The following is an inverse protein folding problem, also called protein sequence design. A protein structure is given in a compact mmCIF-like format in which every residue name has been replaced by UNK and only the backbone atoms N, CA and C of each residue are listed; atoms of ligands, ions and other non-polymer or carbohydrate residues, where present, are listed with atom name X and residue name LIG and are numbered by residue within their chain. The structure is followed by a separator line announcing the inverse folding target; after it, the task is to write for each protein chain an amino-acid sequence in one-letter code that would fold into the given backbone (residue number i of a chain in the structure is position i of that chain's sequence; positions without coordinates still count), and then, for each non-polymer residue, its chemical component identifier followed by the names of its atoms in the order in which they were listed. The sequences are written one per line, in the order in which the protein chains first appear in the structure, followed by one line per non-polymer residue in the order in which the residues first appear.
data_IF_895129042198
#
_entry.id   IF_895129042198
#
_cell.length_a   1.000
_cell.length_b   1.000
_cell.length_c   1.000
_cell.angle_alpha   90.00
_cell.angle_beta   90.00
_cell.angle_gamma   90.00
#
_symmetry.space_group_name_H-M   'P 1'
#
loop_
_entity.id
_entity.type
_entity.pdbx_description
1 polymer ?
#
# COMPACT_ATOMS: atom_id res chain seq x y z
N UNK A 1 -29.84 -20.81 -17.54
CA UNK A 1 -27.75 -21.75 -17.19
C UNK A 1 -27.03 -20.43 -17.61
N UNK A 2 -26.82 -19.45 -17.57
CA UNK A 2 -25.82 -18.69 -18.12
C UNK A 2 -24.51 -18.75 -16.93
N UNK A 3 -23.55 -19.30 -17.71
CA UNK A 3 -21.70 -19.06 -16.93
C UNK A 3 -21.72 -17.66 -17.25
N UNK A 4 -21.84 -17.14 -16.25
CA UNK A 4 -21.20 -16.10 -15.72
C UNK A 4 -19.68 -15.97 -15.66
N UNK A 5 -18.80 -16.76 -16.44
CA UNK A 5 -17.45 -17.25 -16.55
C UNK A 5 -16.88 -15.87 -16.11
N UNK A 6 -16.98 -15.33 -14.77
CA UNK A 6 -15.89 -14.49 -14.46
C UNK A 6 -14.13 -14.62 -14.51
N UNK A 7 -14.04 -14.66 -15.05
CA UNK A 7 -12.29 -15.54 -15.36
C UNK A 7 -11.94 -14.34 -14.35
N UNK A 8 -10.90 -15.18 -13.76
CA UNK A 8 -9.86 -14.84 -12.85
C UNK A 8 -8.65 -13.74 -13.01
N UNK A 9 -9.13 -12.61 -12.67
CA UNK A 9 -8.35 -11.26 -12.86
C UNK A 9 -6.87 -11.31 -12.12
N UNK A 10 -5.98 -11.38 -12.81
CA UNK A 10 -4.61 -10.85 -12.21
C UNK A 10 -4.61 -9.56 -12.00
N UNK A 11 -4.16 -9.21 -11.29
CA UNK A 11 -3.80 -7.81 -10.52
C UNK A 11 -2.47 -6.68 -11.33
N UNK A 12 -1.61 -7.56 -11.93
CA UNK A 12 -0.13 -7.18 -12.98
C UNK A 12 -1.07 -6.30 -13.61
N UNK A 13 -1.51 -6.24 -14.40
CA UNK A 13 -2.67 -4.89 -15.60
C UNK A 13 -3.08 -3.63 -15.18
N UNK A 14 -3.47 -4.01 -13.92
CA UNK A 14 -3.96 -2.88 -12.70
C UNK A 14 -2.87 -1.86 -11.44
N UNK A 15 -1.81 -2.87 -11.50
CA UNK A 15 -0.93 -1.86 -10.76
C UNK A 15 -0.55 -0.21 -11.39
N UNK A 16 -0.16 -0.29 -12.70
CA UNK A 16 0.07 1.23 -13.32
C UNK A 16 -1.02 2.14 -13.05
N UNK A 17 -1.96 1.54 -13.03
CA UNK A 17 -3.21 2.54 -13.01
C UNK A 17 -3.64 2.95 -11.78
N UNK A 18 -3.44 1.94 -10.93
CA UNK A 18 -3.83 2.05 -9.56
C UNK A 18 -2.47 2.67 -8.56
N UNK A 19 -0.92 2.53 -9.01
CA UNK A 19 0.19 3.75 -8.74
C UNK A 19 -0.51 5.33 -9.53
N UNK A 20 -0.66 5.31 -10.41
CA UNK A 20 -1.31 7.02 -11.04
C UNK A 20 -2.33 7.17 -10.24
N UNK A 21 -3.95 6.37 -9.91
CA UNK A 21 -4.72 6.52 -9.48
C UNK A 21 -5.00 7.25 -8.17
N UNK A 22 -4.11 5.99 -7.31
CA UNK A 22 -3.91 5.90 -5.48
C UNK A 22 -3.13 6.89 -5.01
N UNK A 23 -1.99 6.77 -5.62
CA UNK A 23 -0.55 7.57 -5.16
C UNK A 23 -0.37 8.85 -5.56
N UNK A 24 -0.60 8.74 -7.26
CA UNK A 24 0.40 10.11 -8.12
C UNK A 24 -0.04 11.04 -8.11
N UNK A 25 -1.04 11.43 -7.43
CA UNK A 25 -1.70 12.92 -7.05
C UNK A 25 -1.70 13.29 -5.50
N UNK A 26 -1.87 14.67 -5.18
CA UNK A 26 -1.88 15.02 -4.09
C UNK A 26 -2.63 14.29 -2.86
N UNK A 27 -4.24 13.84 -3.15
CA UNK A 27 -4.59 12.98 -2.34
C UNK A 27 -3.91 11.44 -2.14
N UNK A 28 -2.58 11.03 -2.81
CA UNK A 28 -1.88 9.91 -2.53
C UNK A 28 -0.87 10.11 -1.60
N UNK A 29 -0.63 11.16 -1.75
CA UNK A 29 0.71 12.47 -0.51
C UNK A 29 0.29 12.65 0.59
N UNK A 30 -1.13 13.03 0.78
CA UNK A 30 -1.36 13.18 2.16
C UNK A 30 -1.93 11.88 2.58
N UNK A 31 -2.29 10.79 2.17
CA UNK A 31 -2.68 9.85 2.70
C UNK A 31 -1.65 8.96 3.27
N UNK A 32 -0.49 8.98 2.43
CA UNK A 32 0.89 8.39 2.52
C UNK A 32 1.83 8.92 4.17
N UNK A 33 1.43 10.40 4.25
CA UNK A 33 1.90 11.35 4.90
C UNK A 33 0.69 11.13 6.10
N UNK A 34 -0.44 10.86 6.33
CA UNK A 34 -1.35 10.88 7.00
C UNK A 34 -0.85 9.03 8.11
N UNK A 35 -1.06 8.26 7.28
CA UNK A 35 -0.75 6.98 7.09
C UNK A 35 0.69 6.67 8.13
N UNK A 36 1.63 7.48 7.77
CA UNK A 36 2.76 7.53 8.22
C UNK A 36 2.92 8.09 9.82
N UNK A 37 2.24 9.41 9.90
CA UNK A 37 2.36 10.19 11.02
C UNK A 37 1.33 9.31 12.17
N UNK A 38 0.21 8.41 11.70
CA UNK A 38 -0.50 7.58 12.83
C UNK A 38 0.39 6.37 13.68
N UNK A 39 1.12 5.51 12.00
CA UNK A 39 2.28 4.28 12.21
C UNK A 39 3.28 5.14 13.46
N UNK A 40 3.44 6.05 13.38
CA UNK A 40 4.88 6.63 14.17
C UNK A 40 4.19 7.07 15.51
N UNK A 41 3.07 7.58 15.18
CA UNK A 41 2.64 7.31 16.77
C UNK A 41 1.93 6.48 17.44
N UNK A 42 1.67 5.36 16.85
CA UNK A 42 1.24 3.96 17.33
C UNK A 42 2.44 3.13 17.42
N UNK A 43 3.27 3.15 16.69
CA UNK A 43 4.40 2.22 16.79
C UNK A 43 6.03 3.23 16.89
N UNK A 44 5.71 3.76 18.23
CA UNK A 44 7.49 5.32 17.87
C UNK A 44 8.79 4.26 17.99
N UNK A 45 8.62 2.89 17.99
CA UNK A 45 10.23 2.38 17.49
C UNK A 45 10.29 2.35 16.26
N UNK A 46 9.18 2.63 15.47
CA UNK A 46 9.92 2.51 13.94
C UNK A 46 10.91 3.59 13.72
N UNK A 47 11.08 4.74 14.71
CA UNK A 47 11.85 6.00 14.80
C UNK A 47 12.50 5.74 16.04
N UNK A 48 13.35 4.55 16.43
CA UNK A 48 14.19 4.13 17.59
C UNK A 48 15.71 3.97 16.57
N UNK A 49 15.68 3.99 15.65
CA UNK A 49 17.28 3.75 15.35
C UNK A 49 17.44 1.79 15.03
N UNK A 50 16.99 1.13 15.51
CA UNK A 50 16.85 -0.21 15.68
C UNK A 50 16.08 -0.78 14.80
N UNK A 51 16.62 -1.86 13.96
CA UNK A 51 15.95 -2.51 12.73
C UNK A 51 15.12 -3.61 13.39
N UNK A 52 13.45 -2.98 13.24
CA UNK A 52 12.70 -3.62 13.26
C UNK A 52 11.97 -5.45 11.88
N UNK A 53 11.62 -5.95 12.27
CA UNK A 53 11.14 -7.22 11.52
C UNK A 53 9.69 -6.68 11.45
N UNK A 54 9.60 -6.31 10.30
CA UNK A 54 8.42 -6.14 9.95
C UNK A 54 7.20 -6.64 8.57
N UNK A 55 6.27 -7.89 8.72
CA UNK A 55 5.65 -8.29 7.52
C UNK A 55 5.09 -7.16 6.61
N UNK A 56 4.59 -6.62 5.59
CA UNK A 56 3.91 -6.00 5.13
C UNK A 56 2.99 -6.97 3.89
N UNK A 57 2.08 -7.47 4.24
CA UNK A 57 0.85 -8.75 3.42
C UNK A 57 0.44 -7.78 2.73
N UNK A 58 0.53 -8.03 1.52
CA UNK A 58 -0.04 -7.33 0.23
C UNK A 58 0.16 -5.96 0.18
N UNK A 59 1.17 -5.20 0.76
CA UNK A 59 2.19 -3.92 0.38
C UNK A 59 1.86 -3.39 -1.35
N UNK A 60 1.27 -4.14 -2.12
CA UNK A 60 1.33 -3.94 -3.38
C UNK A 60 2.07 -2.71 -4.16
N UNK A 61 2.51 -1.68 -4.22
CA UNK A 61 3.65 -1.07 -4.58
C UNK A 61 4.88 -0.97 -3.64
N UNK A 62 4.71 -1.17 -2.31
CA UNK A 62 5.24 -1.01 -1.60
C UNK A 62 5.61 0.28 -0.51
N UNK A 63 5.04 1.20 -0.89
CA UNK A 63 5.29 2.44 -0.51
C UNK A 63 5.57 2.71 1.51
N UNK A 64 4.95 1.67 1.78
CA UNK A 64 5.72 1.98 3.37
C UNK A 64 6.17 0.69 3.94
N UNK A 65 7.12 -0.03 2.92
CA UNK A 65 7.87 -1.52 3.05
C UNK A 65 8.99 -1.21 2.23
N UNK A 66 10.28 -1.13 3.11
CA UNK A 66 11.87 -0.97 2.86
C UNK A 66 12.67 -1.85 3.20
#
# INVERSE_FOLDING_TARGET
MSDYNHSDRNFDDLAEKFARRVYGGLKGEIRLAVIWRDLVTTMPQILSGKPLRIIDIGGGLGQLSV
#
